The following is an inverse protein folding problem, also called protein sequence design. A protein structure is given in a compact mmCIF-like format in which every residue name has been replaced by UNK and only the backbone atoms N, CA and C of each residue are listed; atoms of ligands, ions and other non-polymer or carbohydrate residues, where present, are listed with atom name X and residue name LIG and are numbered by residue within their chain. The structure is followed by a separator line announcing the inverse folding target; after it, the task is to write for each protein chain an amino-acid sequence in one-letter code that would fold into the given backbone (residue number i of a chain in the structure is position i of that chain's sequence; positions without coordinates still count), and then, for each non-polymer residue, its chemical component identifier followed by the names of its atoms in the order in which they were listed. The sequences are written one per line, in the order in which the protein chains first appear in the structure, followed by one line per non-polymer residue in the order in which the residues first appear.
data_IF_558689205609
#
_entry.id   IF_558689205609
#
_cell.length_a   1.000
_cell.length_b   1.000
_cell.length_c   1.000
_cell.angle_alpha   90.00
_cell.angle_beta   90.00
_cell.angle_gamma   90.00
#
_symmetry.space_group_name_H-M   'P 1'
#
loop_
_entity.id
_entity.type
_entity.pdbx_description
1 polymer ?
#
# COMPACT_ATOMS: atom_id res chain seq x y z
N UNK A 1 30.10 3.58 13.83
CA UNK A 1 29.74 2.40 13.03
C UNK A 1 30.99 2.30 12.18
N UNK A 2 32.17 1.34 12.25
CA UNK A 2 33.15 1.49 11.31
C UNK A 2 32.54 0.67 9.76
N UNK A 3 31.96 1.29 8.64
CA UNK A 3 31.27 0.35 7.48
C UNK A 3 32.84 -0.25 6.63
N UNK A 4 32.96 -1.45 7.06
CA UNK A 4 34.02 -2.25 6.39
C UNK A 4 33.44 -2.05 4.76
N UNK A 5 34.19 -1.89 3.90
CA UNK A 5 33.71 -2.40 2.54
C UNK A 5 34.08 -3.14 1.93
N UNK A 6 33.56 -4.03 2.01
CA UNK A 6 33.48 -5.73 1.33
C UNK A 6 34.24 -5.42 -0.26
N UNK A 7 34.67 -6.61 -0.57
CA UNK A 7 35.29 -6.81 -2.04
C UNK A 7 34.69 -6.85 -3.12
N UNK A 8 34.91 -6.48 -4.64
CA UNK A 8 33.73 -6.45 -5.26
C UNK A 8 34.00 -7.88 -6.12
N UNK A 9 34.91 -9.14 -5.75
CA UNK A 9 34.50 -10.24 -5.41
C UNK A 9 33.71 -11.35 -4.25
N UNK A 10 32.34 -10.73 -3.83
CA UNK A 10 31.62 -11.35 -2.94
C UNK A 10 30.88 -12.14 -4.28
N UNK A 11 30.88 -13.50 -4.03
CA UNK A 11 30.29 -14.72 -4.10
C UNK A 11 29.02 -14.92 -3.21
N UNK A 12 27.41 -14.26 -3.75
CA UNK A 12 26.90 -14.84 -2.74
C UNK A 12 26.70 -16.00 -2.30
N UNK A 13 27.66 -16.57 -1.14
CA UNK A 13 27.95 -17.85 -0.53
C UNK A 13 26.26 -18.89 -1.02
N UNK A 14 27.01 -19.68 -1.85
CA UNK A 14 26.04 -20.61 -1.79
C UNK A 14 24.81 -20.37 -3.14
N UNK A 15 24.69 -19.39 -3.64
CA UNK A 15 23.60 -18.94 -4.18
C UNK A 15 23.85 -19.58 -5.93
N UNK A 16 22.67 -20.88 -5.88
CA UNK A 16 22.82 -21.61 -6.94
C UNK A 16 22.05 -20.04 -8.41
N UNK A 17 22.36 -20.17 -9.51
CA UNK A 17 22.48 -19.31 -10.62
C UNK A 17 20.55 -18.78 -10.67
N UNK A 18 19.95 -17.82 -10.70
CA UNK A 18 19.04 -17.45 -10.67
C UNK A 18 18.58 -17.08 -12.52
N UNK A 19 17.48 -17.65 -12.71
CA UNK A 19 17.36 -17.65 -14.13
C UNK A 19 15.66 -16.90 -14.49
N UNK A 20 15.36 -17.09 -15.70
CA UNK A 20 13.66 -16.81 -16.09
C UNK A 20 12.88 -15.93 -14.97
N UNK A 21 13.25 -15.14 -14.95
CA UNK A 21 13.04 -13.50 -13.86
C UNK A 21 11.31 -13.42 -14.04
N UNK A 22 10.54 -13.46 -13.72
CA UNK A 22 9.12 -13.23 -14.12
C UNK A 22 7.92 -12.39 -13.00
N UNK A 23 7.09 -11.73 -13.55
CA UNK A 23 6.56 -10.96 -12.41
C UNK A 23 5.12 -12.22 -11.93
N UNK A 24 4.78 -12.08 -11.32
CA UNK A 24 3.73 -13.00 -11.00
C UNK A 24 2.61 -11.89 -9.98
N UNK A 25 1.44 -11.14 -10.19
CA UNK A 25 1.09 -10.22 -9.43
C UNK A 25 -0.40 -10.83 -8.96
N UNK A 26 -1.00 -10.59 -7.58
CA UNK A 26 -2.34 -10.55 -7.24
C UNK A 26 -3.78 -9.64 -7.50
N UNK A 27 -2.90 -8.40 -7.97
CA UNK A 27 -3.69 -7.30 -8.39
C UNK A 27 -4.58 -7.69 -9.95
N UNK A 28 -5.69 -7.76 -9.88
CA UNK A 28 -6.72 -8.24 -10.80
C UNK A 28 -7.39 -6.89 -11.45
N UNK A 29 -7.55 -5.75 -10.95
CA UNK A 29 -8.11 -4.50 -11.24
C UNK A 29 -7.27 -3.47 -12.32
N UNK A 30 -5.86 -3.67 -11.96
CA UNK A 30 -4.87 -2.78 -12.95
C UNK A 30 -4.95 -2.67 -14.65
N UNK A 31 -5.50 -3.86 -15.11
CA UNK A 31 -5.37 -3.78 -16.62
C UNK A 31 -6.85 -3.11 -16.80
N UNK A 32 -7.62 -3.28 -15.99
CA UNK A 32 -9.60 -2.45 -16.46
C UNK A 32 -9.21 -1.11 -16.04
N UNK A 33 -7.95 -0.32 -15.29
CA UNK A 33 -8.08 0.96 -14.56
C UNK A 33 -7.93 1.91 -16.03
N UNK A 34 -9.06 2.57 -16.67
CA UNK A 34 -8.91 3.40 -17.48
C UNK A 34 -8.22 4.78 -17.06
N UNK A 35 -8.14 5.18 -15.73
CA UNK A 35 -8.23 6.16 -14.97
C UNK A 35 -6.68 6.00 -14.85
N UNK A 36 -6.08 4.89 -14.36
CA UNK A 36 -4.48 4.91 -14.62
C UNK A 36 -3.95 5.10 -15.66
N UNK A 37 -4.45 4.48 -16.98
CA UNK A 37 -3.80 4.34 -18.12
C UNK A 37 -4.29 5.87 -18.92
N UNK A 38 -5.34 6.54 -18.80
CA UNK A 38 -5.34 7.99 -18.94
C UNK A 38 -4.40 8.76 -18.73
N UNK A 39 -3.91 8.99 -16.99
CA UNK A 39 -3.02 9.73 -16.31
C UNK A 39 -1.49 9.10 -16.98
N UNK A 40 -1.62 7.88 -16.96
CA UNK A 40 -0.22 7.54 -17.69
C UNK A 40 -0.19 8.26 -19.49
N UNK A 41 -0.99 7.85 -19.78
CA UNK A 41 -0.94 8.43 -21.68
C UNK A 41 -0.92 10.23 -21.50
N UNK A 42 -1.60 10.97 -20.43
CA UNK A 42 -1.89 12.35 -21.02
C UNK A 42 -1.09 13.17 -19.90
N UNK A 43 -0.39 12.72 -18.79
CA UNK A 43 0.75 13.67 -17.77
C UNK A 43 1.91 13.56 -18.41
N UNK A 44 2.78 13.98 -17.97
CA UNK A 44 4.27 13.69 -17.66
C UNK A 44 4.99 12.71 -17.25
N UNK A 45 4.16 12.02 -15.86
CA UNK A 45 4.41 11.74 -14.90
C UNK A 45 4.72 9.70 -14.97
N UNK A 46 5.32 9.39 -14.06
CA UNK A 46 6.02 7.94 -14.29
C UNK A 46 4.70 7.52 -13.09
N UNK A 47 3.58 6.48 -13.43
CA UNK A 47 2.80 6.02 -12.72
C UNK A 47 3.15 4.62 -12.28
N UNK A 48 4.05 4.56 -11.16
CA UNK A 48 4.61 3.13 -10.65
C UNK A 48 3.52 2.64 -9.41
N UNK A 49 3.55 0.90 -8.90
CA UNK A 49 3.40 0.67 -8.41
C UNK A 49 3.99 -0.56 -7.53
N UNK A 50 3.65 -0.80 -6.06
CA UNK A 50 4.60 -1.85 -5.31
C UNK A 50 3.54 -2.43 -4.92
N UNK A 51 4.17 -4.09 -5.12
CA UNK A 51 3.88 -5.71 -5.47
C UNK A 51 3.35 -4.95 -3.27
N UNK A 52 3.92 -5.13 -2.65
CA UNK A 52 3.87 -5.12 -1.36
C UNK A 52 4.34 -3.87 -0.41
N UNK A 53 3.79 -3.81 0.78
CA UNK A 53 4.09 -3.01 2.24
C UNK A 53 3.64 -3.92 3.51
N UNK A 54 4.58 -3.99 4.13
CA UNK A 54 4.72 -3.71 5.39
C UNK A 54 4.31 -2.83 6.47
N UNK A 55 3.02 -3.12 7.59
CA UNK A 55 3.24 -2.23 8.92
C UNK A 55 3.29 -3.16 9.88
N UNK A 56 4.03 -2.78 10.89
CA UNK A 56 3.96 -3.13 12.46
C UNK A 56 3.33 -2.44 13.24
N UNK A 57 2.95 -3.30 14.44
CA UNK A 57 2.28 -2.78 15.28
C UNK A 57 2.30 -1.24 15.75
N UNK A 58 3.56 -1.01 15.55
CA UNK A 58 3.67 0.73 16.01
C UNK A 58 3.06 1.81 15.20
N UNK A 59 2.53 1.34 13.99
CA UNK A 59 2.02 1.72 12.88
C UNK A 59 2.84 2.65 12.17
N UNK A 60 4.01 1.70 11.91
CA UNK A 60 5.10 2.34 10.98
C UNK A 60 5.65 1.22 9.92
N UNK A 61 5.89 1.74 8.47
CA UNK A 61 6.12 0.93 7.23
C UNK A 61 7.60 0.50 7.85
N UNK A 62 7.40 -0.54 7.57
CA UNK A 62 9.03 -1.03 7.66
C UNK A 62 9.80 -1.86 6.68
N UNK A 63 8.97 -2.48 5.56
CA UNK A 63 9.33 -3.24 4.06
C UNK A 63 8.17 -2.39 3.07
N UNK A 64 9.24 -2.09 1.92
CA UNK A 64 8.29 -1.99 0.75
C UNK A 64 8.66 -2.84 0.10
N UNK A 65 8.02 -3.99 -0.44
CA UNK A 65 8.81 -5.28 -0.96
C UNK A 65 7.88 -5.05 -2.51
N UNK A 66 9.21 -5.41 -3.40
CA UNK A 66 8.99 -6.28 -4.86
C UNK A 66 8.96 -7.33 -5.10
N UNK A 67 8.67 -8.36 -5.83
CA UNK A 67 8.62 -9.76 -5.79
C UNK A 67 8.74 -10.35 -7.69
N UNK A 68 9.89 -10.98 -7.70
CA UNK A 68 9.92 -11.99 -9.56
C UNK A 68 9.85 -13.79 -8.65
N UNK A 69 9.60 -14.32 -9.71
CA UNK A 69 9.82 -15.77 -9.28
C UNK A 69 10.71 -15.92 -10.49
N UNK A 70 11.81 -16.81 -9.73
CA UNK A 70 12.87 -17.35 -10.89
C UNK A 70 13.07 -18.43 -10.86
N UNK A 71 13.66 -18.98 -11.85
CA UNK A 71 14.49 -20.48 -11.88
C UNK A 71 16.01 -20.63 -10.96
N UNK A 72 16.03 -21.97 -10.83
CA UNK A 72 17.33 -22.25 -9.97
C UNK A 72 18.04 -23.08 -10.65
N UNK A 73 19.17 -22.94 -10.93
CA UNK A 73 20.14 -23.68 -11.42
C UNK A 73 21.12 -24.03 -10.56
N UNK A 74 21.24 -25.46 -10.02
CA UNK A 74 22.59 -26.29 -8.69
C UNK A 74 23.50 -26.37 -9.67
N UNK A 75 23.75 -26.25 -10.82
CA UNK A 75 25.60 -26.67 -11.42
C UNK A 75 25.97 -25.30 -11.57
N UNK A 76 25.13 -23.67 -11.58
CA UNK A 76 25.91 -22.85 -11.69
C UNK A 76 25.84 -21.43 -10.29
N UNK A 77 26.35 -21.11 -10.24
CA UNK A 77 26.53 -19.99 -8.90
C UNK A 77 26.37 -18.38 -9.89
N UNK A 78 25.07 -17.86 -9.17
CA UNK A 78 24.98 -16.44 -9.24
C UNK A 78 25.74 -15.60 -9.02
N UNK A 79 26.06 -14.35 -9.66
CA UNK A 79 26.88 -13.36 -8.96
C UNK A 79 25.91 -12.06 -9.27
N UNK A 80 26.38 -11.43 -8.16
CA UNK A 80 25.07 -10.13 -7.65
C UNK A 80 24.94 -9.33 -8.73
N UNK A 81 25.94 -8.89 -9.28
CA UNK A 81 26.15 -8.16 -10.63
C UNK A 81 24.83 -8.95 -11.76
N UNK A 82 24.88 -10.12 -11.84
CA UNK A 82 23.79 -10.81 -12.69
C UNK A 82 22.80 -10.80 -12.20
N UNK A 83 22.07 -11.28 -11.32
CA UNK A 83 21.28 -11.10 -10.59
C UNK A 83 20.59 -9.34 -10.41
N UNK A 84 21.18 -8.41 -10.07
CA UNK A 84 21.00 -7.12 -10.79
C UNK A 84 20.63 -6.38 -11.72
N UNK A 85 21.21 -7.14 -12.60
CA UNK A 85 20.99 -6.81 -14.46
C UNK A 85 19.80 -7.84 -14.87
N UNK A 86 19.68 -8.63 -14.19
CA UNK A 86 18.16 -9.27 -14.40
C UNK A 86 17.05 -8.46 -13.98
N UNK A 87 16.99 -7.66 -12.57
CA UNK A 87 15.94 -7.14 -12.05
C UNK A 87 15.62 -6.40 -13.06
N UNK A 88 16.90 -5.39 -12.84
CA UNK A 88 16.69 -4.51 -13.77
C UNK A 88 15.98 -4.21 -15.03
N UNK A 89 16.62 -5.39 -16.34
CA UNK A 89 16.10 -6.06 -17.48
C UNK A 89 14.30 -6.25 -17.27
N UNK A 90 13.65 -6.61 -15.91
CA UNK A 90 12.34 -7.01 -15.44
C UNK A 90 11.70 -6.06 -15.25
N UNK A 91 11.99 -5.24 -14.62
CA UNK A 91 11.21 -4.17 -13.86
C UNK A 91 11.37 -2.74 -14.93
N UNK A 92 12.95 -2.88 -15.84
CA UNK A 92 13.09 -1.46 -16.26
C UNK A 92 13.62 -0.44 -15.67
N UNK A 93 14.71 0.11 -16.03
CA UNK A 93 15.93 1.08 -15.57
C UNK A 93 14.86 2.06 -14.43
N UNK A 94 14.37 2.96 -15.02
CA UNK A 94 13.61 3.95 -14.72
C UNK A 94 12.20 3.56 -13.62
N UNK A 95 11.31 2.43 -13.97
CA UNK A 95 10.33 1.84 -12.70
C UNK A 95 11.09 1.89 -11.72
N UNK A 96 11.97 0.64 -11.78
CA UNK A 96 12.62 0.22 -10.79
C UNK A 96 13.78 1.62 -9.64
N UNK A 97 13.88 2.52 -10.57
CA UNK A 97 14.37 3.98 -9.89
C UNK A 97 13.77 4.48 -9.04
N UNK A 98 12.75 4.90 -9.73
CA UNK A 98 11.10 5.70 -8.74
C UNK A 98 11.18 4.65 -7.58
N UNK A 99 11.08 3.10 -7.85
CA UNK A 99 10.47 2.09 -6.88
C UNK A 99 11.34 2.63 -5.37
N UNK A 100 12.78 2.43 -5.90
CA UNK A 100 13.96 2.65 -4.84
C UNK A 100 13.89 4.21 -4.09
N UNK A 101 13.57 5.23 -5.04
CA UNK A 101 12.86 6.80 -4.54
C UNK A 101 11.94 6.66 -3.46
N UNK A 102 10.57 5.88 -3.91
CA UNK A 102 9.70 5.68 -3.71
C UNK A 102 10.20 5.02 -1.87
N UNK A 103 10.96 4.03 -2.07
CA UNK A 103 11.33 3.20 -0.73
C UNK A 103 12.59 4.66 0.45
N UNK A 104 12.77 5.17 -0.31
CA UNK A 104 13.39 5.87 0.37
C UNK A 104 12.61 7.27 1.19
N UNK A 105 11.58 7.65 1.13
CA UNK A 105 10.62 8.58 1.35
C UNK A 105 10.55 7.81 3.01
N UNK A 106 10.67 6.71 3.11
CA UNK A 106 9.86 6.01 4.38
C UNK A 106 11.65 5.90 4.87
N UNK A 107 12.73 6.11 4.69
CA UNK A 107 13.92 5.83 5.09
C UNK A 107 14.39 4.29 4.58
N UNK A 108 13.61 3.68 4.01
CA UNK A 108 13.98 2.17 3.63
C UNK A 108 14.69 1.76 2.75
N UNK A 109 15.35 1.43 2.25
CA UNK A 109 15.68 0.31 1.13
C UNK A 109 14.65 -0.34 0.41
N UNK A 110 14.42 -0.51 -0.74
CA UNK A 110 13.52 -1.48 -1.35
C UNK A 110 14.22 -2.80 -1.41
N UNK A 111 13.02 -3.54 -0.56
CA UNK A 111 13.17 -5.13 -0.57
C UNK A 111 12.51 -5.93 -1.52
N UNK A 112 13.12 -7.00 -2.41
CA UNK A 112 13.48 -7.17 -3.10
C UNK A 112 13.34 -9.05 -3.06
N UNK A 113 11.89 -9.42 -3.38
CA UNK A 113 11.83 -11.55 -3.06
C UNK A 113 12.03 -11.99 -4.12
N UNK A 114 13.02 -12.65 -4.32
CA UNK A 114 12.82 -13.37 -5.35
C UNK A 114 12.64 -15.27 -5.37
N UNK A 115 11.44 -15.62 -5.28
CA UNK A 115 11.14 -16.84 -5.18
C UNK A 115 11.33 -18.43 -5.93
N UNK A 116 11.22 -19.43 -5.61
CA UNK A 116 11.31 -20.45 -6.80
C UNK A 116 10.17 -21.77 -5.84
N UNK A 117 9.38 -22.02 -6.70
CA UNK A 117 8.00 -23.03 -6.45
C UNK A 117 8.57 -24.42 -6.07
N UNK A 118 9.31 -24.88 -7.31
CA UNK A 118 9.85 -26.45 -7.55
C UNK A 118 10.72 -26.60 -5.89
N UNK A 119 11.74 -25.47 -5.27
CA UNK A 119 12.01 -26.07 -4.46
C UNK A 119 11.64 -25.12 -3.17
N UNK A 120 10.49 -24.34 -2.93
CA UNK A 120 9.82 -23.63 -2.49
C UNK A 120 10.80 -22.72 -1.39
N UNK A 121 12.18 -21.84 -2.18
CA UNK A 121 13.12 -21.22 -1.74
C UNK A 121 12.73 -19.91 -1.87
N UNK A 122 13.09 -19.07 -0.95
CA UNK A 122 13.11 -17.63 -1.05
C UNK A 122 14.02 -16.79 -0.93
N UNK A 123 14.73 -15.96 -1.95
CA UNK A 123 15.63 -14.81 -1.15
C UNK A 123 15.28 -13.68 -1.34
N UNK A 124 15.75 -13.37 0.07
CA UNK A 124 15.29 -11.70 0.36
C UNK A 124 16.62 -10.69 0.12
N UNK A 125 16.67 -10.09 -0.96
CA UNK A 125 17.66 -8.58 -1.27
C UNK A 125 16.79 -7.21 -0.79
N UNK A 126 18.20 -6.46 -1.08
CA UNK A 126 17.67 -4.94 -0.58
C UNK A 126 18.09 -4.43 -1.78
N UNK A 127 17.81 -3.57 -2.54
CA UNK A 127 18.23 -2.16 -3.61
C UNK A 127 18.39 -1.25 -2.96
N UNK A 128 19.62 -0.63 -2.24
CA UNK A 128 19.51 1.07 -1.63
C UNK A 128 19.64 1.75 -2.48
N UNK A 129 20.29 1.36 -3.66
CA UNK A 129 20.41 2.09 -4.97
C UNK A 129 20.53 1.29 -6.44
N UNK A 130 20.20 2.02 -7.47
CA UNK A 130 19.72 0.96 -8.57
C UNK A 130 21.25 0.35 -9.57
N UNK A 131 22.61 0.55 -8.64
CA UNK A 131 24.03 -0.01 -8.91
C UNK A 131 24.21 -0.63 -7.53
N UNK A 132 23.08 -0.90 -6.88
CA UNK A 132 23.46 -1.93 -5.44
C UNK A 132 22.14 -2.34 -4.24
N UNK A 133 22.95 -3.88 -4.85
CA UNK A 133 22.32 -4.98 -4.09
C UNK A 133 22.59 -5.45 -3.05
N UNK A 134 22.09 -5.40 -1.91
CA UNK A 134 22.29 -6.50 -1.17
C UNK A 134 22.03 -7.23 -0.59
N UNK A 135 22.22 -8.83 -0.32
CA UNK A 135 22.11 -9.85 0.13
C UNK A 135 21.66 -9.98 1.61
N UNK A 136 20.33 -10.27 1.96
CA UNK A 136 20.02 -10.33 3.58
C UNK A 136 19.74 -11.73 3.97
N UNK A 137 18.92 -12.46 3.30
CA UNK A 137 18.60 -13.67 3.68
C UNK A 137 18.00 -14.84 2.89
N UNK A 138 18.20 -15.74 3.04
CA UNK A 138 17.51 -17.20 2.16
C UNK A 138 16.33 -18.14 3.59
N UNK A 139 15.17 -18.27 2.65
CA UNK A 139 13.93 -18.98 4.10
C UNK A 139 14.66 -20.54 2.90
N UNK A 140 14.35 -21.62 3.16
CA UNK A 140 14.46 -22.73 2.57
C UNK A 140 13.23 -23.35 2.80
N UNK A 141 12.06 -22.59 2.77
CA UNK A 141 11.24 -22.92 2.92
C UNK A 141 9.88 -21.88 2.96
N UNK A 142 8.47 -21.97 1.94
CA UNK A 142 7.52 -20.98 2.12
C UNK A 142 7.12 -20.67 3.52
N UNK A 143 7.34 -21.81 4.35
CA UNK A 143 6.67 -21.65 5.72
C UNK A 143 7.77 -20.60 6.62
N UNK A 144 8.99 -20.82 6.47
CA UNK A 144 9.89 -20.10 6.77
C UNK A 144 9.62 -18.44 7.10
N UNK A 145 9.43 -18.41 5.65
CA UNK A 145 9.31 -16.91 4.90
C UNK A 145 8.29 -16.30 5.40
N UNK A 146 6.79 -16.95 5.53
CA UNK A 146 5.66 -16.75 5.87
C UNK A 146 5.50 -16.55 7.27
N UNK A 147 6.97 -16.97 8.31
CA UNK A 147 6.91 -17.07 9.82
C UNK A 147 7.72 -15.63 10.03
N UNK A 148 8.67 -15.01 8.97
CA UNK A 148 9.36 -13.78 9.01
C UNK A 148 8.35 -12.94 8.80
N UNK A 149 7.62 -12.87 7.86
CA UNK A 149 6.52 -11.77 7.08
C UNK A 149 5.63 -11.20 8.81
N UNK A 150 5.39 -12.61 9.05
CA UNK A 150 4.48 -12.33 10.85
C UNK A 150 5.09 -11.69 11.51
N UNK A 151 6.69 -12.21 11.73
CA UNK A 151 7.51 -11.39 12.47
C UNK A 151 7.84 -9.54 12.13
N UNK A 152 7.86 -9.41 11.10
CA UNK A 152 7.90 -7.96 10.74
C UNK A 152 6.19 -7.25 10.62
N UNK A 153 5.91 -7.55 10.94
CA UNK A 153 4.29 -7.43 11.18
C UNK A 153 3.80 -7.30 12.38
N UNK A 154 4.13 -7.83 13.46
CA UNK A 154 3.79 -8.21 14.52
C UNK A 154 2.29 -8.50 15.05
N UNK A 155 1.41 -9.22 14.08
CA UNK A 155 0.42 -9.72 14.38
C UNK A 155 0.00 -10.78 12.83
N UNK A 156 -1.06 -11.60 13.46
CA UNK A 156 -1.38 -12.78 12.90
C UNK A 156 -2.83 -12.77 12.29
N UNK A 157 -3.53 -12.63 11.13
CA UNK A 157 -4.75 -12.76 10.70
C UNK A 157 -5.53 -13.91 10.90
N UNK A 158 -6.26 -14.31 11.87
CA UNK A 158 -7.03 -15.03 12.56
C UNK A 158 -8.51 -15.49 11.34
N UNK A 159 -8.50 -14.79 10.29
CA UNK A 159 -9.95 -15.30 9.30
C UNK A 159 -9.37 -16.52 8.29
N UNK A 160 -9.67 -16.99 8.18
CA UNK A 160 -10.33 -18.28 7.03
C UNK A 160 -9.90 -17.49 6.05
N UNK A 161 -8.92 -17.68 4.91
CA UNK A 161 -8.74 -17.29 3.89
C UNK A 161 -9.74 -18.30 2.71
N UNK A 162 -10.56 -17.78 2.07
CA UNK A 162 -10.98 -18.19 0.52
C UNK A 162 -9.87 -18.27 -0.01
N UNK A 163 -9.66 -19.31 -0.96
CA UNK A 163 -8.31 -19.83 -1.77
C UNK A 163 -9.15 -19.37 -3.14
N UNK A 164 -8.95 -18.12 -3.69
CA UNK A 164 -8.86 -18.16 -5.45
C UNK A 164 -8.20 -18.88 -6.73
N UNK A 165 -9.09 -19.17 -7.42
CA UNK A 165 -8.37 -20.27 -8.05
C UNK A 165 -6.98 -20.14 -9.13
N UNK A 166 -7.52 -18.35 -8.80
CA UNK A 166 -6.63 -18.18 -9.82
C UNK A 166 -5.00 -17.29 -9.25
N UNK A 167 -4.80 -17.17 -7.82
CA UNK A 167 -4.02 -16.71 -7.19
C UNK A 167 -2.81 -17.19 -7.27
N UNK A 168 -1.16 -17.08 -7.82
CA UNK A 168 -0.61 -17.24 -7.56
C UNK A 168 -0.15 -18.54 -6.27
N UNK A 169 0.87 -19.59 -7.24
CA UNK A 169 1.16 -20.84 -5.96
C UNK A 169 1.55 -20.45 -5.02
N UNK A 170 2.65 -19.04 -5.19
CA UNK A 170 3.00 -18.58 -3.90
C UNK A 170 2.53 -17.74 -2.65
N UNK A 171 1.05 -17.18 -2.95
CA UNK A 171 0.34 -16.76 -2.94
C UNK A 171 -0.14 -17.53 -1.86
N UNK A 172 -1.23 -18.60 -2.55
CA UNK A 172 -1.37 -19.91 -1.53
C UNK A 172 -1.07 -20.18 -0.58
N UNK A 173 0.15 -20.83 -1.15
CA UNK A 173 1.01 -21.37 0.05
C UNK A 173 1.52 -20.59 1.24
N UNK A 174 1.59 -19.18 1.48
CA UNK A 174 1.28 -18.27 2.40
C UNK A 174 0.21 -18.44 2.99
N UNK A 175 -1.01 -18.38 2.17
CA UNK A 175 -1.75 -18.06 3.10
C UNK A 175 -2.59 -19.48 3.80
N UNK A 176 -1.64 -20.77 3.79
CA UNK A 176 -1.49 -21.64 3.99
C UNK A 176 -0.74 -21.95 5.13
N UNK A 177 0.19 -21.44 5.75
CA UNK A 177 1.02 -20.77 6.41
C UNK A 177 0.05 -20.04 7.57
N UNK A 178 -0.82 -19.32 7.52
CA UNK A 178 -1.94 -18.41 7.98
C UNK A 178 -1.32 -16.69 7.86
N UNK A 179 -0.29 -16.46 6.90
CA UNK A 179 0.29 -15.17 6.35
C UNK A 179 0.39 -14.63 5.13
N UNK A 180 -0.60 -14.18 4.51
CA UNK A 180 -1.06 -13.73 3.24
C UNK A 180 0.14 -12.48 2.86
N UNK A 181 0.68 -12.90 1.34
CA UNK A 181 1.65 -11.43 1.51
C UNK A 181 0.97 -10.14 1.27
N UNK A 182 1.67 -9.41 2.03
CA UNK A 182 1.57 -8.13 2.45
C UNK A 182 0.55 -7.32 1.20
N UNK A 183 0.06 -6.12 2.13
CA UNK A 183 -0.92 -5.71 0.68
C UNK A 183 -0.21 -4.63 0.20
N UNK A 184 -0.83 -4.69 -1.21
CA UNK A 184 0.09 -3.51 -2.77
C UNK A 184 -0.33 -2.46 -2.06
N UNK A 185 0.42 -1.77 -3.22
CA UNK A 185 -0.11 0.41 -3.07
C UNK A 185 -0.02 0.43 -4.87
N UNK A 186 -1.52 0.77 -4.68
CA UNK A 186 -2.15 0.49 -6.24
C UNK A 186 -1.04 1.35 -7.61
N UNK A 187 -0.82 2.86 -6.80
CA UNK A 187 -0.21 3.63 -7.67
C UNK A 187 0.61 4.67 -6.63
N UNK A 188 2.12 5.19 -7.32
CA UNK A 188 2.49 6.13 -6.80
C UNK A 188 2.59 6.94 -8.07
N UNK A 189 2.97 8.17 -7.62
CA UNK A 189 3.50 9.27 -8.82
C UNK A 189 4.76 9.28 -8.85
N UNK A 190 5.62 9.61 -10.08
CA UNK A 190 6.94 10.17 -10.03
C UNK A 190 6.73 11.60 -11.21
N UNK A 191 8.00 12.15 -10.78
CA UNK A 191 8.37 13.28 -12.00
C UNK A 191 9.16 12.52 -13.11
N UNK A 192 9.74 13.10 -14.44
CA UNK A 192 11.01 12.83 -14.99
C UNK A 192 12.35 12.48 -14.29
N UNK A 193 12.49 13.34 -13.10
CA UNK A 193 13.74 12.97 -12.51
C UNK A 193 13.81 11.78 -11.25
N UNK A 194 11.89 11.04 -11.39
CA UNK A 194 12.10 9.98 -10.84
C UNK A 194 12.29 10.15 -9.37
N UNK A 195 11.60 10.97 -8.81
CA UNK A 195 10.92 11.82 -7.39
C UNK A 195 9.84 11.27 -7.08
N UNK A 196 9.46 10.61 -6.42
CA UNK A 196 8.14 10.28 -5.47
C UNK A 196 7.52 12.05 -5.69
N UNK A 197 6.49 11.88 -5.52
CA UNK A 197 5.51 13.45 -5.29
C UNK A 197 3.84 13.10 -4.86
N UNK A 198 3.37 11.98 -5.14
CA UNK A 198 2.37 11.57 -4.55
C UNK A 198 1.83 9.96 -3.96
N UNK A 199 0.75 9.44 -3.63
CA UNK A 199 0.26 7.93 -3.97
C UNK A 199 -1.46 8.57 -4.43
N UNK A 200 -1.40 7.57 -4.98
CA UNK A 200 -3.31 7.67 -5.62
C UNK A 200 -3.56 5.71 -4.84
N UNK A 201 -4.62 6.22 -4.76
CA UNK A 201 -5.38 4.74 -4.63
C UNK A 201 -6.71 5.34 -5.25
N UNK A 202 -6.93 4.10 -6.31
CA UNK A 202 -7.71 3.82 -7.03
C UNK A 202 -9.09 2.97 -6.68
N UNK A 203 -10.49 3.99 -6.47
CA UNK A 203 -11.69 2.68 -6.38
C UNK A 203 -12.45 2.79 -6.83
N UNK A 204 -12.48 1.45 -7.26
CA UNK A 204 -13.58 0.87 -8.24
C UNK A 204 -15.07 1.04 -7.79
N UNK A 205 -15.71 1.94 -8.40
CA UNK A 205 -17.35 1.94 -7.91
C UNK A 205 -18.35 1.06 -8.78
N UNK A 206 -17.99 0.20 -9.50
CA UNK A 206 -18.98 -0.55 -10.59
C UNK A 206 -20.36 -0.98 -9.91
N UNK A 207 -20.53 -1.29 -9.05
CA UNK A 207 -21.65 -1.45 -7.61
C UNK A 207 -22.73 -0.27 -7.72
N UNK A 208 -22.00 0.48 -6.85
CA UNK A 208 -22.44 2.45 -6.78
C UNK A 208 -23.02 2.65 -8.11
N UNK A 209 -21.97 2.80 -8.74
CA UNK A 209 -21.73 4.12 -9.92
C UNK A 209 -21.08 5.26 -9.20
N UNK A 210 -20.19 5.68 -9.67
CA UNK A 210 -18.91 6.52 -9.34
C UNK A 210 -19.50 7.97 -8.64
N UNK A 211 -20.80 8.75 -8.76
CA UNK A 211 -21.17 10.00 -8.34
C UNK A 211 -21.91 9.23 -6.96
N UNK A 212 -22.26 8.06 -6.73
CA UNK A 212 -22.99 7.61 -5.72
C UNK A 212 -22.31 7.13 -4.65
N UNK A 213 -20.75 6.76 -5.13
CA UNK A 213 -19.75 6.19 -4.31
C UNK A 213 -18.99 7.57 -3.22
N UNK A 214 -18.78 7.22 -2.26
CA UNK A 214 -18.64 7.50 -0.60
C UNK A 214 -17.70 7.10 -0.09
N UNK A 215 -16.40 7.26 -0.39
CA UNK A 215 -15.60 6.14 0.92
C UNK A 215 -15.73 6.54 2.43
N UNK A 216 -16.64 7.57 2.78
CA UNK A 216 -16.58 7.84 3.86
C UNK A 216 -17.86 7.16 3.95
N UNK A 217 -18.93 6.36 3.32
CA UNK A 217 -19.75 5.75 3.97
C UNK A 217 -19.03 4.06 4.05
N UNK A 218 -18.26 3.80 3.33
CA UNK A 218 -17.26 2.69 3.72
C UNK A 218 -16.65 2.66 5.20
N UNK A 219 -15.49 4.19 5.59
CA UNK A 219 -15.00 3.99 6.43
C UNK A 219 -15.84 4.24 7.66
N UNK A 220 -17.12 4.77 7.64
CA UNK A 220 -17.72 5.29 8.64
C UNK A 220 -19.29 4.03 9.28
N UNK A 221 -18.96 2.53 8.53
CA UNK A 221 -19.13 1.45 9.08
C UNK A 221 -20.43 1.53 8.42
N UNK A 222 -20.96 1.90 7.49
CA UNK A 222 -22.41 1.36 6.57
C UNK A 222 -22.57 0.44 6.23
N UNK A 223 -21.68 -0.71 5.99
CA UNK A 223 -22.11 -2.44 5.94
C UNK A 223 -21.89 -3.17 7.25
N UNK A 224 -22.58 -4.32 7.81
CA UNK A 224 -22.49 -4.07 9.13
C UNK A 224 -20.85 -5.02 8.73
N UNK A 225 -20.78 -6.08 7.53
CA UNK A 225 -19.78 -6.80 7.88
C UNK A 225 -17.97 -6.52 6.63
N UNK A 226 -17.81 -5.05 6.76
CA UNK A 226 -17.01 -4.52 6.05
C UNK A 226 -16.84 -3.31 6.32
N UNK A 227 -15.92 -2.97 7.12
CA UNK A 227 -15.37 -1.49 7.69
C UNK A 227 -13.79 -1.32 6.67
N UNK A 228 -14.06 -0.03 6.22
CA UNK A 228 -12.32 0.50 5.77
C UNK A 228 -11.60 1.00 6.70
N UNK A 229 -11.96 1.23 7.70
CA UNK A 229 -11.18 1.59 8.94
C UNK A 229 -9.86 1.19 8.81
N UNK A 230 -9.63 0.27 9.21
CA UNK A 230 -8.10 -0.48 8.67
C UNK A 230 -7.38 -0.38 7.33
N UNK A 231 -8.06 -0.12 6.38
CA UNK A 231 -7.14 0.50 5.09
C UNK A 231 -6.85 1.43 5.07
N UNK A 232 -7.93 2.36 5.25
CA UNK A 232 -7.74 4.07 5.76
C UNK A 232 -6.98 4.13 6.72
N UNK A 233 -6.61 3.60 7.56
CA UNK A 233 -5.23 3.59 8.85
C UNK A 233 -4.06 3.17 8.21
N UNK A 234 -4.05 2.37 7.18
CA UNK A 234 -2.68 1.53 6.62
C UNK A 234 -2.13 2.90 5.53
N UNK A 235 -3.35 3.40 4.59
CA UNK A 235 -2.92 4.07 3.66
C UNK A 235 -2.63 5.62 4.42
N UNK A 236 -3.19 6.47 5.43
CA UNK A 236 -2.96 6.93 6.51
C UNK A 236 -1.40 7.39 7.30
N UNK A 237 -0.86 5.80 7.28
CA UNK A 237 0.40 5.46 7.80
C UNK A 237 1.59 5.61 6.70
N UNK A 238 0.71 5.14 5.78
CA UNK A 238 1.99 5.57 4.09
C UNK A 238 1.73 6.86 4.41
N UNK A 239 1.08 7.72 3.70
CA UNK A 239 1.01 8.81 3.69
C UNK A 239 1.98 10.35 4.13
N UNK A 240 1.76 9.80 5.73
CA UNK A 240 2.36 10.50 6.85
C UNK A 240 3.68 9.96 6.47
N UNK A 241 3.93 8.88 6.90
CA UNK A 241 5.51 8.28 7.09
C UNK A 241 5.98 9.10 5.97
N UNK A 242 5.64 8.78 4.56
CA UNK A 242 6.32 9.11 3.13
C UNK A 242 6.42 10.86 3.01
N UNK A 243 5.17 11.45 3.74
CA UNK A 243 5.27 12.77 3.40
C UNK A 243 4.66 13.14 2.25
N UNK A 244 4.31 11.87 1.67
CA UNK A 244 4.02 12.56 -0.10
C UNK A 244 2.10 12.76 0.43
N UNK A 245 1.61 13.19 -0.81
CA UNK A 245 0.27 13.38 -0.63
C UNK A 245 -0.68 12.49 -1.06
N UNK A 246 -2.07 11.64 -0.73
CA UNK A 246 -2.69 10.62 -1.09
C UNK A 246 -3.71 11.35 -1.99
N UNK A 247 -3.63 11.36 -3.19
CA UNK A 247 -4.81 10.95 -4.14
C UNK A 247 -5.74 10.16 -4.16
N UNK A 248 -7.35 10.07 -4.10
CA UNK A 248 -8.47 9.18 -3.98
C UNK A 248 -9.25 9.19 -5.30
N UNK A 249 -8.98 8.41 -6.29
CA UNK A 249 -9.33 8.63 -7.33
C UNK A 249 -10.66 7.36 -7.39
N UNK A 250 -12.18 7.80 -7.78
CA UNK A 250 -13.48 6.97 -7.66
C UNK A 250 -13.35 6.47 -9.24
N UNK A 251 -13.02 5.42 -9.56
CA UNK A 251 -13.79 5.24 -11.41
C UNK A 251 -14.78 3.84 -11.23
N UNK A 252 -15.11 4.04 -12.38
CA UNK A 252 -15.91 2.37 -12.96
C UNK A 252 -15.56 2.38 -14.53
N UNK A 253 -15.79 0.76 -14.76
CA UNK A 253 -15.38 0.21 -15.74
C UNK A 253 -15.51 1.04 -17.14
N UNK A 254 -16.94 1.01 -16.74
CA UNK A 254 -18.91 1.11 -17.90
C UNK A 254 -18.86 3.34 -18.17
N UNK A 255 -17.95 3.75 -16.68
CA UNK A 255 -18.88 5.33 -16.67
C UNK A 255 -17.25 6.09 -17.48
N UNK A 256 -17.34 7.18 -17.76
CA UNK A 256 -16.31 8.21 -18.13
C UNK A 256 -16.00 9.07 -16.92
N UNK A 257 -16.82 9.28 -15.95
CA UNK A 257 -16.97 10.22 -15.19
C UNK A 257 -16.11 9.93 -13.86
N UNK A 258 -15.78 10.58 -12.98
CA UNK A 258 -14.18 10.23 -12.17
C UNK A 258 -14.66 11.33 -11.06
N UNK A 259 -14.64 10.91 -9.57
CA UNK A 259 -14.34 11.41 -9.05
C UNK A 259 -12.75 11.68 -8.27
N UNK A 260 -12.41 13.50 -7.94
CA UNK A 260 -10.93 13.40 -7.48
C UNK A 260 -11.01 13.63 -6.37
N UNK A 261 -9.95 13.37 -5.47
CA UNK A 261 -10.12 14.01 -3.92
C UNK A 261 -8.35 13.79 -3.53
N UNK A 262 -8.24 14.87 -2.58
CA UNK A 262 -7.09 14.98 -2.14
C UNK A 262 -7.38 15.00 -0.78
N UNK A 263 -6.56 13.74 -0.01
CA UNK A 263 -7.09 13.05 1.54
C UNK A 263 -5.86 14.53 2.45
N UNK A 264 -6.76 15.04 2.94
CA UNK A 264 -6.42 16.12 4.09
C UNK A 264 -5.83 15.47 5.28
N UNK A 265 -6.93 14.78 6.30
CA UNK A 265 -6.47 14.09 6.97
C UNK A 265 -7.82 12.97 7.64
N UNK A 266 -7.10 11.67 8.08
CA UNK A 266 -7.68 10.72 8.86
C UNK A 266 -8.37 10.85 10.34
N UNK A 267 -9.21 10.71 10.39
CA UNK A 267 -9.45 10.62 11.68
C UNK A 267 -10.35 9.05 11.87
N UNK A 268 -10.18 8.44 12.87
CA UNK A 268 -10.36 7.36 12.95
C UNK A 268 -10.75 7.46 14.55
N UNK A 269 -12.34 6.44 14.39
CA UNK A 269 -12.69 6.02 15.68
C UNK A 269 -11.68 5.26 16.80
N UNK A 270 -12.05 5.66 17.72
CA UNK A 270 -11.14 5.37 18.89
C UNK A 270 -11.34 3.94 19.15
N UNK A 271 -10.44 3.34 19.42
CA UNK A 271 -10.26 1.75 20.16
C UNK A 271 -8.65 1.76 21.22
N UNK A 272 -9.04 1.21 22.22
CA UNK A 272 -7.82 0.93 23.14
C UNK A 272 -6.67 -0.05 22.46
N UNK A 273 -7.35 -1.25 21.79
CA UNK A 273 -6.60 -2.42 21.27
C UNK A 273 -7.92 -3.08 20.74
N UNK A 274 -6.98 -3.08 18.89
CA UNK A 274 -8.06 -3.74 17.82
C UNK A 274 -9.28 -3.10 17.76
N UNK A 275 -10.62 -3.33 17.07
CA UNK A 275 -11.52 -2.85 16.33
C UNK A 275 -11.81 -1.58 17.27
N UNK A 276 -13.10 -0.59 16.59
CA UNK A 276 -13.45 0.07 18.01
C UNK A 276 -14.94 -1.05 18.08
N UNK A 277 -15.69 -0.54 19.29
CA UNK A 277 -16.58 -1.06 20.09
C UNK A 277 -17.81 -0.97 19.38
N UNK A 278 -18.34 -2.42 19.24
CA UNK A 278 -19.89 -2.73 18.47
C UNK A 278 -20.85 -2.21 18.49
N UNK A 279 -20.70 -0.87 19.88
CA UNK A 279 -21.49 0.10 19.88
C UNK A 279 -21.22 1.23 19.15
N UNK A 280 -20.07 1.66 19.19
CA UNK A 280 -19.36 2.81 18.41
C UNK A 280 -20.30 2.57 16.84
N UNK A 281 -18.75 1.39 16.22
CA UNK A 281 -19.55 0.95 14.89
C UNK A 281 -21.25 1.27 14.52
N UNK A 282 -22.23 0.58 15.52
CA UNK A 282 -23.36 0.71 15.03
C UNK A 282 -23.98 2.01 14.84
N UNK A 283 -23.67 3.00 16.09
CA UNK A 283 -24.02 4.40 15.74
C UNK A 283 -23.21 4.99 14.28
N UNK A 284 -22.66 5.37 14.24
CA UNK A 284 -21.86 5.56 12.93
C UNK A 284 -22.06 4.83 11.68
N UNK A 285 -22.34 3.36 11.69
CA UNK A 285 -23.51 2.58 10.90
C UNK A 285 -25.05 3.74 10.72
N UNK A 286 -26.03 3.82 11.56
CA UNK A 286 -27.01 4.49 11.80
C UNK A 286 -26.41 5.82 11.41
N UNK A 287 -25.82 6.77 11.76
CA UNK A 287 -25.77 8.18 11.51
C UNK A 287 -25.32 7.90 9.80
N UNK A 288 -24.46 7.01 9.21
CA UNK A 288 -24.50 7.29 7.95
C UNK A 288 -26.03 6.63 6.86
N UNK A 289 -26.57 5.50 7.47
CA UNK A 289 -27.74 4.68 6.65
C UNK A 289 -29.04 5.86 6.61
N UNK A 290 -29.20 6.45 7.80
CA UNK A 290 -30.03 7.61 7.87
C UNK A 290 -29.52 8.34 7.48
N UNK A 291 -28.67 9.18 6.95
CA UNK A 291 -28.32 10.41 5.65
C UNK A 291 -27.68 11.35 6.65
N UNK A 292 -27.09 10.96 7.89
CA UNK A 292 -26.10 11.86 8.59
C UNK A 292 -27.28 13.20 9.13
N UNK A 293 -28.21 12.30 10.14
CA UNK A 293 -28.83 13.55 10.61
C UNK A 293 -28.34 14.47 12.13
N UNK A 294 -28.46 15.63 12.14
CA UNK A 294 -27.60 16.34 13.08
C UNK A 294 -27.29 15.83 14.63
N UNK A 295 -28.70 15.45 14.89
CA UNK A 295 -28.61 14.77 15.91
C UNK A 295 -28.00 13.55 16.30
N UNK A 296 -28.03 12.56 15.64
CA UNK A 296 -26.99 11.36 15.69
C UNK A 296 -25.48 12.08 15.62
N UNK A 297 -25.45 13.05 14.75
CA UNK A 297 -23.75 13.21 14.76
C UNK A 297 -23.38 13.71 16.43
N UNK A 298 -24.17 14.83 16.68
CA UNK A 298 -24.08 15.07 18.58
C UNK A 298 -23.84 14.02 19.22
N UNK A 299 -24.53 13.33 19.11
CA UNK A 299 -25.24 11.98 20.01
C UNK A 299 -23.75 11.34 20.24
N UNK A 300 -23.13 10.97 18.95
CA UNK A 300 -21.69 10.41 18.83
C UNK A 300 -20.53 11.07 19.43
N UNK A 301 -20.90 12.18 19.39
CA UNK A 301 -19.56 13.05 18.79
C UNK A 301 -19.75 13.17 20.48
N UNK A 302 -20.61 13.68 21.15
CA UNK A 302 -20.81 13.70 22.30
C UNK A 302 -20.24 12.58 23.36
N UNK A 303 -20.24 11.04 22.74
CA UNK A 303 -20.17 10.08 23.72
C UNK A 303 -18.92 9.37 23.52
N UNK A 304 -18.42 9.67 22.28
CA UNK A 304 -17.32 8.75 21.46
C UNK A 304 -15.84 9.25 21.71
N UNK A 305 -14.97 8.74 22.03
CA UNK A 305 -13.81 9.20 21.39
C UNK A 305 -13.01 8.81 20.18
N UNK A 306 -12.12 10.09 19.76
CA UNK A 306 -11.42 9.61 18.02
C UNK A 306 -10.05 9.71 18.46
N UNK A 307 -9.20 9.40 17.02
CA UNK A 307 -7.66 9.79 17.35
C UNK A 307 -7.77 10.02 15.55
N UNK A 308 -6.57 11.03 15.54
CA UNK A 308 -5.43 10.99 14.60
C UNK A 308 -4.11 10.52 14.51
N UNK A 309 -3.46 10.21 12.98
CA UNK A 309 -2.17 9.84 13.50
C UNK A 309 -1.37 11.35 13.02
N UNK A 310 -0.07 11.40 13.21
CA UNK A 310 1.12 12.31 13.04
C UNK A 310 2.21 12.00 12.96
N UNK A 311 3.02 11.96 12.12
CA UNK A 311 4.30 11.29 12.15
C UNK A 311 5.40 12.64 12.43
N UNK A 312 5.90 12.21 13.65
CA UNK A 312 7.17 13.58 14.17
C UNK A 312 8.29 12.44 15.04
N UNK A 313 9.51 13.28 14.75
CA UNK A 313 10.62 12.58 15.10
C UNK A 313 11.16 11.62 14.94
N UNK A 314 10.46 10.32 13.64
CA UNK A 314 10.92 10.05 13.27
C UNK A 314 10.29 8.08 13.44
N UNK A 315 9.04 8.67 14.07
CA UNK A 315 7.87 7.83 14.79
C UNK A 315 6.39 8.28 14.48
N UNK A 316 5.38 6.88 14.69
CA UNK A 316 3.98 7.20 14.54
C UNK A 316 3.24 7.87 15.99
N UNK A 317 2.67 9.00 15.82
CA UNK A 317 2.28 9.28 16.90
C UNK A 317 0.69 8.99 16.99
N UNK A 318 -0.15 8.76 18.07
CA UNK A 318 -1.29 8.92 18.30
C UNK A 318 -1.92 10.13 19.18
N UNK A 319 -2.62 11.29 18.29
CA UNK A 319 -3.14 12.22 18.95
C UNK A 319 -4.84 11.98 19.17
N UNK A 320 -5.18 12.07 20.30
CA UNK A 320 -6.78 11.50 21.01
C UNK A 320 -7.16 12.97 21.05
N UNK A 321 -8.54 12.82 20.68
CA UNK A 321 -9.68 13.53 21.15
C UNK A 321 -10.74 12.98 21.54
N UNK A 322 -11.06 14.14 22.77
CA UNK A 322 -12.33 13.49 23.31
C UNK A 322 -13.60 14.64 23.06
N UNK A 323 -14.85 13.77 22.91
CA UNK A 323 -15.93 14.72 23.44
C UNK A 323 -15.87 15.94 23.69
N UNK A 324 -16.08 16.95 23.47
CA UNK A 324 -17.64 16.83 22.32
C UNK A 324 -16.18 17.07 21.27
N UNK A 325 -16.63 16.09 20.02
CA UNK A 325 -15.87 15.72 18.46
C UNK A 325 -16.69 16.55 17.87
N UNK A 326 -16.14 17.27 16.74
CA UNK A 326 -16.52 18.38 15.75
C UNK A 326 -15.95 18.11 14.66
N UNK A 327 -17.03 18.72 13.71
CA UNK A 327 -16.62 18.30 12.07
C UNK A 327 -15.63 19.28 11.34
N UNK A 328 -15.48 20.20 11.78
CA UNK A 328 -15.26 21.65 11.24
C UNK A 328 -13.75 21.39 12.16
N UNK A 329 -13.32 21.20 13.07
CA UNK A 329 -11.91 21.31 13.90
C UNK A 329 -11.73 19.55 13.24
N UNK A 330 -12.14 18.57 12.74
CA UNK A 330 -11.80 17.80 12.40
C UNK A 330 -11.00 16.49 13.15
N UNK A 331 -12.26 16.29 14.47
CA UNK A 331 -12.19 15.15 15.23
C UNK A 331 -13.43 14.51 15.55
N UNK A 332 -14.28 14.43 14.47
CA UNK A 332 -14.86 13.83 14.23
C UNK A 332 -14.87 12.42 13.24
N UNK A 333 -15.29 11.09 13.51
CA UNK A 333 -14.57 10.22 12.95
C UNK A 333 -14.88 10.34 11.07
N UNK A 334 -14.14 10.89 10.61
CA UNK A 334 -13.91 10.94 8.70
C UNK A 334 -12.68 10.58 8.01
N UNK A 335 -12.86 10.45 6.80
CA UNK A 335 -12.05 10.97 6.02
C UNK A 335 -12.16 12.49 5.23
N UNK A 336 -11.02 12.95 5.58
CA UNK A 336 -11.37 14.82 5.48
C UNK A 336 -10.75 15.23 4.00
N UNK A 337 -11.20 15.92 3.12
CA UNK A 337 -10.48 16.38 1.70
C UNK A 337 -10.44 17.37 2.03
N UNK A 338 -9.15 17.60 1.18
CA UNK A 338 -8.63 18.94 0.89
C UNK A 338 -9.26 19.48 -0.30
N UNK A 339 -9.50 18.59 -1.11
CA UNK A 339 -9.93 18.87 -2.76
C UNK A 339 -10.69 18.13 -3.15
N UNK A 340 -11.98 17.67 -3.70
CA UNK A 340 -12.78 17.09 -4.49
C UNK A 340 -13.28 17.75 -5.52
N UNK A 341 -13.17 17.14 -7.01
CA UNK A 341 -13.64 17.64 -8.11
C UNK A 341 -13.78 16.42 -8.41
N UNK A 342 -15.40 16.45 -9.35
CA UNK A 342 -15.53 15.92 -10.35
C UNK A 342 -15.61 16.34 -11.63
N UNK A 343 -15.44 15.06 -12.78
CA UNK A 343 -15.05 15.27 -13.95
C UNK A 343 -14.89 14.03 -14.92
N UNK A 344 -15.47 14.20 -16.41
CA UNK A 344 -14.75 13.62 -17.04
C UNK A 344 -13.57 13.03 -17.59
N UNK A 345 -13.16 11.94 -18.04
CA UNK A 345 -12.04 11.34 -18.70
C UNK A 345 -11.05 12.68 -18.74
N UNK A 346 -11.40 13.19 -19.32
CA UNK A 346 -9.92 13.99 -20.84
C UNK A 346 -9.85 14.93 -19.55
N UNK A 347 -10.53 15.05 -18.30
CA UNK A 347 -9.98 16.24 -17.45
C UNK A 347 -9.11 15.88 -16.31
N UNK A 348 -8.69 14.60 -15.97
CA UNK A 348 -8.34 14.17 -15.16
C UNK A 348 -6.73 14.17 -15.07
N UNK A 349 -6.16 14.30 -16.28
CA UNK A 349 -4.68 14.37 -16.51
C UNK A 349 -4.26 15.54 -15.97
N UNK A 350 -5.05 16.76 -16.52
CA UNK A 350 -5.05 18.49 -15.96
C UNK A 350 -5.20 18.36 -14.31
N UNK A 351 -6.42 17.83 -13.72
CA UNK A 351 -6.70 17.62 -12.72
C UNK A 351 -5.49 17.29 -11.67
N UNK A 352 -4.63 16.26 -12.02
CA UNK A 352 -3.41 15.87 -11.45
C UNK A 352 -2.45 16.89 -11.21
N UNK A 353 -1.95 17.24 -12.41
CA UNK A 353 -1.01 18.43 -12.75
C UNK A 353 -1.19 19.46 -12.09
N UNK A 354 -3.00 20.09 -12.03
CA UNK A 354 -2.75 20.80 -11.09
C UNK A 354 -2.59 21.03 -9.86
N UNK A 355 -3.21 20.21 -9.46
CA UNK A 355 -3.38 19.80 -7.78
C UNK A 355 -1.65 19.27 -7.53
N UNK A 356 -0.53 18.90 -8.33
CA UNK A 356 0.45 18.28 -8.00
C UNK A 356 1.39 19.23 -7.79
N UNK A 357 1.29 21.04 -8.54
CA UNK A 357 1.88 22.03 -9.07
C UNK A 357 1.41 23.23 -7.60
N UNK A 358 0.20 22.92 -7.22
CA UNK A 358 -0.05 23.64 -6.04
C UNK A 358 -0.05 23.34 -4.97
#
# INVERSE_FOLDING_TARGET
MKTKTLPDNFTVYGTMALSNFRKETSERSADFNWARQLLTRETPFRLESLEGYNQNTEDRVTHLLERARVSIDSAKRATRGAVLRSIISLEGRDGLLCKINFARRFGLALSYVLYNNERERVYLLELPAINRLNYIRTFKSYRAFAAWIREIKGWVSTKNFREAAELPAFDKALRRHGTPWPANIDCFVCNRAYKPLAIIEFQNARKTGVLKHCNNDYFQCRLPQGDDIRRWTSQEILRLQSGLRLFIITWAQNEETFVFKELDKVVIPFSENGPPAPEYRRDLSRYVRMKRPPELERAIAGRYRSYSLRWQNGGMKRQVHSPPLDTAAKTFPSLYYRLKKTGRGVQLGRFLMEALNG
#
